data_IF_477363541076
#
_entry.id   IF_477363541076
#
_cell.length_a   1.000
_cell.length_b   1.000
_cell.length_c   1.000
_cell.angle_alpha   90.00
_cell.angle_beta   90.00
_cell.angle_gamma   90.00
#
_symmetry.space_group_name_H-M   'P 1'
#
loop_
_entity.id
_entity.type
_entity.pdbx_description
1 polymer ?
#
# COMPACT_ATOMS: atom_id res chain seq x y z
N UNK A 1 -4.74 13.47 -2.30
CA UNK A 1 -4.28 14.48 -1.15
C UNK A 1 -3.23 15.55 -1.53
N UNK A 2 -3.06 15.80 -2.97
CA UNK A 2 -2.41 17.56 -3.10
C UNK A 2 -3.48 17.93 -3.79
N UNK A 3 -3.66 19.82 -3.66
CA UNK A 3 -4.02 20.57 -4.03
C UNK A 3 -4.90 20.43 -5.34
N UNK A 4 -4.56 20.23 -6.49
CA UNK A 4 -5.53 19.40 -7.05
C UNK A 4 -4.59 17.47 -8.00
N UNK A 5 -6.06 17.43 -7.10
CA UNK A 5 -5.75 15.87 -7.10
C UNK A 5 -5.58 15.36 -8.73
N UNK A 6 -6.88 15.66 -9.55
CA UNK A 6 -6.61 15.22 -10.76
C UNK A 6 -5.84 15.26 -11.17
N UNK A 7 -5.13 16.54 -11.55
CA UNK A 7 -4.17 16.42 -12.60
C UNK A 7 -2.97 15.75 -12.00
N UNK A 8 -2.58 15.67 -10.59
CA UNK A 8 -1.98 15.12 -9.67
C UNK A 8 -2.24 13.21 -9.76
N UNK A 9 -2.70 12.82 -9.84
CA UNK A 9 -3.36 11.37 -10.61
C UNK A 9 -3.03 11.18 -11.90
N UNK A 10 -3.13 12.50 -12.96
CA UNK A 10 -3.14 12.33 -14.28
C UNK A 10 -1.75 11.88 -14.50
N UNK A 11 -0.64 13.06 -13.83
CA UNK A 11 0.85 13.02 -13.76
C UNK A 11 1.48 11.75 -13.40
N UNK A 12 0.68 11.18 -12.04
CA UNK A 12 1.50 10.11 -11.53
C UNK A 12 1.04 8.77 -12.26
N UNK A 13 -0.10 8.60 -12.88
CA UNK A 13 -0.63 8.15 -13.79
C UNK A 13 0.63 7.61 -15.31
N UNK A 14 1.13 8.82 -15.70
CA UNK A 14 1.50 9.08 -16.86
C UNK A 14 3.20 8.97 -16.36
N UNK A 15 3.38 9.20 -15.52
CA UNK A 15 5.47 8.79 -14.95
C UNK A 15 4.99 7.64 -14.80
N UNK A 16 4.04 6.89 -14.19
CA UNK A 16 4.19 5.33 -13.72
C UNK A 16 3.91 4.75 -14.94
N UNK A 17 3.20 4.92 -16.14
CA UNK A 17 3.40 4.08 -16.95
C UNK A 17 4.74 4.03 -18.23
N UNK A 18 4.96 5.24 -18.18
CA UNK A 18 6.39 5.60 -18.92
C UNK A 18 7.55 5.69 -18.23
N UNK A 19 7.37 4.26 -16.86
CA UNK A 19 8.24 4.63 -16.16
C UNK A 19 9.55 3.65 -16.83
N UNK A 20 11.16 3.46 -17.03
CA UNK A 20 11.68 2.45 -17.42
C UNK A 20 13.31 2.34 -16.58
N UNK A 21 13.41 1.03 -16.02
CA UNK A 21 14.44 1.34 -15.31
C UNK A 21 16.15 0.33 -16.42
N UNK A 22 16.45 0.68 -16.92
CA UNK A 22 17.46 0.87 -17.60
C UNK A 22 19.08 -0.22 -16.42
N UNK A 23 18.46 -1.34 -17.05
CA UNK A 23 20.09 -2.31 -16.72
C UNK A 23 21.52 -1.35 -16.75
N UNK A 24 21.97 -1.35 -15.86
CA UNK A 24 23.17 -0.87 -15.85
C UNK A 24 24.22 -1.70 -16.71
N UNK A 25 25.60 -1.38 -17.17
CA UNK A 25 26.03 -2.00 -18.02
C UNK A 25 26.84 -3.45 -18.10
N UNK A 26 26.51 -4.68 -18.47
CA UNK A 26 26.70 -6.19 -18.15
C UNK A 26 25.82 -6.66 -17.22
N UNK A 27 24.15 -6.14 -16.90
CA UNK A 27 23.56 -6.57 -16.16
C UNK A 27 22.21 -6.94 -16.86
N UNK A 28 21.59 -8.17 -16.74
CA UNK A 28 20.16 -8.61 -17.69
C UNK A 28 18.62 -7.74 -16.69
N UNK A 29 19.44 -7.39 -15.63
CA UNK A 29 18.03 -6.59 -14.87
C UNK A 29 18.90 -5.21 -13.94
N UNK A 30 17.92 -4.20 -13.81
CA UNK A 30 18.30 -3.07 -12.76
C UNK A 30 18.88 -3.85 -11.69
N UNK A 31 20.30 -3.01 -11.15
CA UNK A 31 20.34 -3.38 -9.50
C UNK A 31 19.49 -2.78 -8.56
N UNK A 32 19.09 -3.28 -7.18
CA UNK A 32 18.02 -3.12 -6.30
C UNK A 32 18.63 -1.58 -5.74
N UNK A 33 20.01 -1.14 -6.35
CA UNK A 33 20.34 0.26 -6.27
C UNK A 33 19.48 1.22 -6.83
N UNK A 34 19.92 1.08 -8.48
CA UNK A 34 19.52 1.89 -9.53
C UNK A 34 17.72 2.01 -9.27
N UNK A 35 17.37 1.20 -8.86
CA UNK A 35 15.97 0.93 -9.08
C UNK A 35 15.22 1.76 -7.71
N UNK A 36 16.45 1.87 -6.52
CA UNK A 36 15.78 2.25 -5.56
C UNK A 36 15.71 3.70 -5.61
N UNK A 37 17.08 4.38 -6.13
CA UNK A 37 17.77 5.97 -6.10
C UNK A 37 16.95 6.50 -7.47
N UNK A 38 16.41 5.69 -8.56
CA UNK A 38 15.84 6.28 -9.58
C UNK A 38 14.34 6.53 -8.68
N UNK A 39 13.35 5.58 -7.97
CA UNK A 39 12.38 6.12 -7.47
C UNK A 39 12.64 7.08 -6.06
N UNK A 40 13.79 7.31 -5.33
CA UNK A 40 14.08 8.54 -4.72
C UNK A 40 13.90 9.84 -4.92
N UNK A 41 14.40 9.57 -6.58
CA UNK A 41 14.33 10.58 -7.31
C UNK A 41 13.08 11.17 -8.20
N UNK A 42 12.56 10.06 -8.26
CA UNK A 42 10.82 10.60 -8.54
C UNK A 42 9.77 10.62 -7.94
N UNK A 43 10.27 10.21 -6.13
CA UNK A 43 9.22 11.00 -5.38
C UNK A 43 9.81 12.65 -4.73
N UNK A 44 11.13 12.95 -4.99
CA UNK A 44 11.55 14.16 -5.08
C UNK A 44 11.12 14.85 -6.05
N UNK A 45 10.66 14.58 -7.35
CA UNK A 45 10.20 15.32 -8.52
C UNK A 45 8.76 15.40 -8.35
N UNK A 46 8.43 14.51 -7.87
CA UNK A 46 6.46 14.27 -7.91
C UNK A 46 6.65 15.27 -6.49
N UNK A 47 7.15 15.28 -5.59
CA UNK A 47 6.07 15.65 -4.30
C UNK A 47 7.35 17.19 -3.90
N UNK A 48 8.05 17.34 -4.60
CA UNK A 48 9.05 18.71 -4.33
C UNK A 48 8.34 19.84 -4.58
N UNK A 49 8.34 20.91 -2.94
CA UNK A 49 7.73 21.73 -2.73
C UNK A 49 6.39 21.51 -2.43
N UNK A 50 5.84 20.83 -2.35
CA UNK A 50 4.19 20.18 -1.97
C UNK A 50 4.20 19.36 -0.94
N UNK A 51 5.02 18.80 -0.25
CA UNK A 51 5.11 18.19 0.74
C UNK A 51 4.02 18.35 1.60
N UNK A 52 4.12 19.83 2.19
CA UNK A 52 3.10 20.53 3.12
C UNK A 52 1.72 20.32 2.39
N UNK A 53 1.39 20.20 1.46
CA UNK A 53 0.10 20.06 0.98
C UNK A 53 -0.45 18.85 1.24
N UNK A 54 0.21 17.89 1.41
CA UNK A 54 -0.34 16.76 1.90
C UNK A 54 -0.36 16.57 3.71
N UNK A 55 1.17 16.95 4.43
CA UNK A 55 1.00 16.79 5.28
C UNK A 55 0.00 17.75 6.12
N UNK A 56 -0.67 18.70 5.93
CA UNK A 56 -1.43 19.53 5.93
C UNK A 56 -2.70 19.23 5.62
N UNK A 57 -3.10 18.70 4.94
CA UNK A 57 -4.07 18.51 4.47
C UNK A 57 -5.78 18.45 5.57
N UNK A 58 -6.55 19.23 4.94
CA UNK A 58 -7.27 19.94 5.77
C UNK A 58 -8.53 18.17 5.94
N UNK A 59 -8.68 17.64 5.20
CA UNK A 59 -9.75 16.65 5.23
C UNK A 59 -9.31 15.31 5.69
N UNK A 60 -8.18 15.06 4.69
CA UNK A 60 -7.33 13.54 5.07
C UNK A 60 -6.23 13.89 5.86
N UNK A 61 -5.74 12.35 6.32
CA UNK A 61 -4.72 12.20 7.77
C UNK A 61 -4.02 11.04 6.62
N UNK A 62 -2.35 11.05 6.53
CA UNK A 62 -1.99 10.22 5.61
C UNK A 62 -1.00 9.60 6.93
N UNK A 63 -1.22 8.04 6.86
CA UNK A 63 -0.76 7.18 7.63
C UNK A 63 0.11 6.11 6.62
N UNK A 64 1.54 6.36 6.51
CA UNK A 64 2.21 5.64 5.52
C UNK A 64 3.03 4.69 6.40
N UNK A 65 2.56 2.92 6.34
CA UNK A 65 2.93 1.91 7.16
C UNK A 65 4.40 1.63 6.55
N UNK A 66 5.09 1.06 7.20
CA UNK A 66 6.90 0.80 7.00
C UNK A 66 6.93 -0.60 7.80
N UNK A 67 7.92 -1.39 7.24
CA UNK A 67 8.38 -3.16 8.29
C UNK A 67 9.68 -2.54 8.29
N UNK A 68 10.10 -2.27 9.49
CA UNK A 68 11.07 -2.33 10.20
C UNK A 68 11.85 -3.48 10.60
N UNK A 69 12.99 -3.58 10.46
CA UNK A 69 14.01 -4.80 10.81
C UNK A 69 14.40 -4.59 11.93
N UNK A 70 14.53 -6.39 12.80
CA UNK A 70 14.52 -6.39 13.78
C UNK A 70 16.07 -7.10 13.82
N UNK A 71 16.93 -7.42 14.86
CA UNK A 71 17.75 -8.31 14.88
C UNK A 71 18.54 -8.34 13.57
N UNK A 72 18.53 -9.26 12.99
CA UNK A 72 19.58 -10.22 11.82
C UNK A 72 19.17 -8.83 10.81
N UNK A 73 18.01 -8.41 10.71
CA UNK A 73 16.85 -7.66 9.62
C UNK A 73 17.15 -6.07 10.32
N UNK A 74 17.97 -5.82 11.46
CA UNK A 74 18.58 -4.25 11.68
C UNK A 74 19.39 -3.75 11.06
N UNK A 75 19.84 -4.17 9.77
CA UNK A 75 20.65 -3.48 8.44
C UNK A 75 20.22 -4.53 7.50
N UNK A 76 20.80 -3.84 6.32
CA UNK A 76 20.91 -4.43 5.07
C UNK A 76 21.91 -5.25 4.93
N UNK A 77 22.14 -6.65 4.67
CA UNK A 77 23.25 -7.25 4.61
C UNK A 77 22.89 -8.61 3.54
N UNK A 78 23.94 -8.93 2.57
CA UNK A 78 23.96 -9.84 1.76
C UNK A 78 23.14 -11.29 2.27
N UNK A 79 23.66 -11.65 2.89
CA UNK A 79 23.36 -12.92 4.36
C UNK A 79 22.42 -12.38 5.18
N UNK A 80 22.17 -11.88 6.44
CA UNK A 80 21.73 -11.72 7.27
C UNK A 80 19.95 -11.34 7.11
N UNK A 81 20.21 -10.36 6.32
CA UNK A 81 18.78 -10.37 5.55
C UNK A 81 18.03 -11.51 4.77
N UNK A 82 18.43 -12.27 4.40
CA UNK A 82 17.68 -13.83 3.60
C UNK A 82 17.46 -14.54 4.49
N UNK A 83 18.58 -14.75 5.51
CA UNK A 83 17.79 -15.48 6.97
C UNK A 83 16.78 -15.18 7.80
N UNK A 84 17.02 -13.57 8.21
CA UNK A 84 16.43 -13.31 8.87
C UNK A 84 14.33 -12.43 8.15
N UNK A 85 14.29 -12.58 6.82
CA UNK A 85 13.42 -13.32 6.46
C UNK A 85 12.38 -14.27 6.11
N UNK A 86 13.66 -15.45 6.06
CA UNK A 86 13.23 -17.16 6.30
C UNK A 86 12.59 -17.08 7.70
N UNK A 87 13.71 -16.49 8.53
CA UNK A 87 13.08 -16.98 10.23
C UNK A 87 11.55 -15.90 10.21
N UNK A 88 11.32 -14.82 9.42
CA UNK A 88 10.32 -13.95 9.84
C UNK A 88 9.40 -14.96 9.23
N UNK A 89 9.29 -15.61 8.10
CA UNK A 89 8.30 -16.47 6.98
C UNK A 89 8.41 -17.70 7.91
N UNK A 90 8.98 -18.78 8.65
CA UNK A 90 8.98 -19.69 9.58
C UNK A 90 7.91 -19.47 10.58
N UNK A 91 8.08 -18.09 11.30
CA UNK A 91 7.45 -17.28 12.50
C UNK A 91 6.09 -17.16 12.26
N UNK A 92 5.87 -16.90 10.90
CA UNK A 92 4.66 -15.99 10.48
C UNK A 92 4.10 -17.39 10.16
N UNK A 93 4.06 -18.72 9.47
CA UNK A 93 3.31 -19.60 9.53
C UNK A 93 2.83 -20.38 10.43
N UNK A 94 3.91 -20.34 11.84
CA UNK A 94 3.02 -20.88 12.79
C UNK A 94 2.11 -19.90 13.22
N UNK A 95 2.71 -18.64 13.57
CA UNK A 95 1.46 -17.71 14.12
C UNK A 95 2.16 -16.35 14.17
N UNK A 96 1.09 -15.55 13.73
CA UNK A 96 1.69 -14.02 12.65
C UNK A 96 1.94 -13.36 13.49
N UNK A 97 1.10 -13.01 15.25
CA UNK A 97 1.74 -12.09 16.27
C UNK A 97 3.89 -11.99 16.27
N UNK A 98 4.05 -13.72 16.11
CA UNK A 98 5.33 -13.72 16.34
C UNK A 98 6.15 -13.38 15.18
N UNK A 99 6.16 -13.22 14.28
CA UNK A 99 6.60 -12.25 13.47
C UNK A 99 6.92 -11.04 13.70
N UNK A 100 6.27 -10.42 14.59
CA UNK A 100 7.41 -9.26 15.41
C UNK A 100 8.00 -9.02 16.54
N UNK A 101 8.80 -10.80 15.91
CA UNK A 101 10.17 -10.52 16.61
C UNK A 101 11.06 -10.15 15.76
N UNK A 102 11.16 -10.48 14.74
CA UNK A 102 11.89 -9.92 13.51
C UNK A 102 11.38 -8.62 12.33
N UNK A 103 10.14 -8.43 12.56
CA UNK A 103 9.60 -7.08 11.94
C UNK A 103 8.87 -6.31 13.12
N UNK A 104 8.87 -4.88 13.12
CA UNK A 104 8.08 -3.90 13.68
C UNK A 104 7.35 -3.00 12.50
N UNK A 105 6.17 -3.22 12.97
CA UNK A 105 4.90 -1.97 11.84
C UNK A 105 5.76 -0.53 12.56
N UNK A 106 5.75 0.00 11.78
CA UNK A 106 6.17 1.16 11.71
C UNK A 106 4.98 2.37 10.72
N UNK A 107 4.18 3.17 11.52
CA UNK A 107 3.06 3.67 11.08
C UNK A 107 3.84 5.33 11.10
N UNK A 108 4.04 6.31 9.62
CA UNK A 108 4.39 7.31 10.08
C UNK A 108 2.75 8.45 9.54
N UNK A 109 2.79 9.38 10.59
CA UNK A 109 1.36 9.97 10.85
C UNK A 109 1.00 11.07 10.24
N UNK A 110 0.73 12.10 10.29
CA UNK A 110 0.32 13.18 9.61
C UNK A 110 -0.38 13.90 10.48
N UNK A 111 -0.34 15.15 11.04
CA UNK A 111 -0.89 16.25 12.00
C UNK A 111 -1.27 14.96 13.57
N UNK A 112 -0.07 14.01 13.56
CA UNK A 112 -0.37 13.12 15.37
C UNK A 112 -1.85 12.69 14.75
N UNK A 113 -2.65 12.21 13.99
CA UNK A 113 -3.56 11.57 13.80
C UNK A 113 -3.91 10.03 14.25
N UNK A 114 -4.44 9.67 15.29
CA UNK A 114 -4.14 8.41 15.83
C UNK A 114 -4.11 7.56 14.64
N UNK A 115 -4.26 6.57 15.28
CA UNK A 115 -4.00 5.71 14.37
C UNK A 115 -5.60 4.60 14.20
N UNK A 116 -6.00 4.62 12.78
CA UNK A 116 -7.90 4.23 12.82
C UNK A 116 -7.85 2.68 12.65
N UNK A 117 -7.01 2.19 13.73
CA UNK A 117 -7.07 0.35 13.86
C UNK A 117 -6.12 0.29 15.15
N UNK A 118 -6.50 -1.40 15.51
CA UNK A 118 -5.87 -1.76 16.93
C UNK A 118 -4.46 -1.88 16.53
N UNK A 119 -4.11 -2.37 17.61
CA UNK A 119 -2.36 -2.11 17.55
C UNK A 119 -1.83 -3.47 18.17
N UNK A 120 -2.85 -4.10 18.98
CA UNK A 120 -2.65 -5.16 19.85
C UNK A 120 -2.28 -6.64 18.94
N UNK A 121 -2.05 -7.05 17.70
CA UNK A 121 -1.92 -7.78 16.54
C UNK A 121 -0.67 -7.71 16.32
N UNK A 122 0.01 -6.96 16.28
CA UNK A 122 1.55 -6.98 15.77
C UNK A 122 2.34 -5.50 16.68
N UNK A 123 3.81 -5.68 16.88
CA UNK A 123 4.67 -4.87 17.76
C UNK A 123 4.32 -3.65 16.84
N UNK A 124 4.06 -2.76 16.94
CA UNK A 124 2.88 -1.48 16.24
C UNK A 124 4.14 0.22 16.78
N UNK A 125 4.61 0.70 16.08
CA UNK A 125 4.91 2.10 16.72
C UNK A 125 4.55 2.93 15.22
N UNK A 126 4.02 4.21 16.15
CA UNK A 126 3.62 5.44 15.28
C UNK A 126 4.67 6.59 15.35
N UNK A 127 5.12 7.01 14.46
CA UNK A 127 6.24 8.05 14.49
C UNK A 127 4.90 9.72 13.72
N UNK A 128 5.59 10.71 14.21
CA UNK A 128 4.95 11.86 13.80
C UNK A 128 5.48 11.83 12.54
N UNK A 129 5.10 12.30 11.05
CA UNK A 129 5.27 11.77 10.04
C UNK A 129 5.82 14.13 9.69
N UNK A 130 6.61 14.15 9.28
CA UNK A 130 7.20 15.28 8.56
C UNK A 130 7.86 15.46 7.58
N UNK A 131 8.18 16.98 7.36
CA UNK A 131 8.97 16.77 5.73
C UNK A 131 10.30 16.42 5.88
N UNK A 132 10.93 15.95 6.87
CA UNK A 132 12.36 15.89 6.83
C UNK A 132 12.21 14.30 6.49
N UNK A 133 11.43 13.27 6.92
CA UNK A 133 10.87 11.72 7.13
C UNK A 133 9.57 11.58 5.90
N UNK A 134 9.24 12.43 5.00
CA UNK A 134 8.27 12.14 4.37
C UNK A 134 8.78 11.18 2.68
N UNK A 135 9.51 11.46 2.06
CA UNK A 135 10.36 11.03 1.07
C UNK A 135 10.89 9.37 1.56
N UNK A 136 11.95 9.53 2.68
CA UNK A 136 12.12 8.35 2.93
C UNK A 136 11.25 7.02 3.39
N UNK A 137 9.67 8.24 4.22
CA UNK A 137 9.03 7.05 4.99
C UNK A 137 8.19 6.38 3.18
N UNK A 138 8.06 7.09 2.59
CA UNK A 138 7.14 6.44 1.35
C UNK A 138 8.26 5.62 0.77
N UNK A 139 9.53 6.08 0.62
CA UNK A 139 10.42 5.24 -0.38
C UNK A 139 10.31 4.24 0.27
N UNK A 140 10.31 3.33 2.07
CA UNK A 140 10.56 2.49 2.66
C UNK A 140 9.28 1.48 2.36
N UNK A 141 8.29 2.20 2.10
CA UNK A 141 6.55 1.46 2.42
C UNK A 141 6.81 1.17 0.85
N UNK A 142 7.77 1.52 -0.20
CA UNK A 142 7.57 0.72 -1.52
C UNK A 142 9.04 -0.12 -1.75
N UNK A 143 10.08 -0.12 -0.44
CA UNK A 143 10.73 -1.12 -0.75
C UNK A 143 10.85 -2.57 -0.84
N UNK A 144 10.14 -3.16 -1.41
CA UNK A 144 10.24 -4.42 -1.28
C UNK A 144 11.66 -5.11 -1.26
N UNK A 145 11.47 -6.16 -0.43
CA UNK A 145 12.67 -6.90 0.05
C UNK A 145 13.79 -7.66 -1.56
N UNK A 146 14.97 -7.55 -1.72
CA UNK A 146 15.61 -8.11 -2.82
C UNK A 146 15.27 -7.49 -4.44
N UNK A 147 14.46 -6.71 -4.12
CA UNK A 147 14.06 -5.74 -5.64
C UNK A 147 14.39 -4.25 -5.63
N UNK A 148 14.63 -3.45 -3.94
CA UNK A 148 14.94 -2.36 -3.51
C UNK A 148 15.97 -2.84 -2.57
N UNK A 149 16.22 -1.80 -2.00
CA UNK A 149 16.95 -1.37 -1.06
C UNK A 149 16.27 -1.24 0.09
N UNK A 150 16.51 -1.46 1.18
CA UNK A 150 15.80 -0.89 2.25
C UNK A 150 16.23 0.87 2.44
N UNK A 151 15.23 1.47 3.65
CA UNK A 151 16.00 2.92 3.53
C UNK A 151 16.61 2.77 5.00
N UNK A 152 18.00 3.35 5.29
CA UNK A 152 18.09 3.13 6.92
C UNK A 152 17.72 4.56 7.43
N UNK A 153 17.42 4.59 8.77
CA UNK A 153 17.82 5.12 9.87
C UNK A 153 16.89 6.56 9.66
N UNK A 154 15.71 6.09 9.37
CA UNK A 154 14.44 7.13 8.82
C UNK A 154 14.51 8.34 9.91
N UNK A 155 14.60 9.47 9.74
CA UNK A 155 14.41 10.61 10.67
C UNK A 155 13.32 10.38 11.63
N UNK A 156 13.73 11.18 12.78
CA UNK A 156 12.66 11.00 13.87
C UNK A 156 11.91 9.42 14.59
N UNK A 157 12.36 8.42 13.79
CA UNK A 157 12.13 6.85 13.79
C UNK A 157 13.22 5.91 14.70
N UNK A 158 12.95 4.51 15.23
CA UNK A 158 13.72 4.10 15.77
C UNK A 158 14.70 3.86 14.41
N UNK A 159 16.12 3.73 15.14
CA UNK A 159 17.27 3.20 14.08
C UNK A 159 17.04 2.06 13.38
N UNK A 160 17.67 1.82 12.16
CA UNK A 160 17.55 0.20 11.44
C UNK A 160 17.22 0.49 9.98
N UNK A 161 17.01 -1.04 9.30
CA UNK A 161 16.46 -0.97 8.09
C UNK A 161 14.73 -0.94 8.12
N UNK A 162 14.34 0.07 6.63
CA UNK A 162 13.09 -0.07 6.52
C UNK A 162 12.63 -0.53 5.50
N UNK A 163 11.76 -1.03 5.61
CA UNK A 163 11.10 -2.39 4.14
C UNK A 163 9.58 -1.61 4.26
N UNK A 164 9.18 -2.50 2.84
CA UNK A 164 8.00 -2.16 2.54
C UNK A 164 6.60 -2.41 3.43
N UNK A 165 5.80 -1.63 3.42
CA UNK A 165 5.01 -2.12 4.69
C UNK A 165 3.49 -3.41 4.52
N UNK A 166 4.11 -3.68 3.20
CA UNK A 166 2.97 -4.71 2.90
C UNK A 166 3.60 -6.40 3.63
N UNK A 167 4.98 -6.41 3.80
CA UNK A 167 5.78 -7.44 4.69
C UNK A 167 4.89 -7.62 5.72
N UNK A 168 4.42 -6.26 6.67
CA UNK A 168 3.45 -6.62 7.66
C UNK A 168 2.33 -6.13 7.57
N UNK A 169 1.34 -5.59 6.21
CA UNK A 169 -0.10 -5.32 6.34
C UNK A 169 -0.13 -5.06 4.76
N UNK A 170 -0.10 -6.39 4.40
CA UNK A 170 -0.49 -6.22 2.66
C UNK A 170 -1.20 -5.50 1.96
N UNK A 171 -2.30 -6.11 2.45
CA UNK A 171 -3.98 -5.27 1.88
C UNK A 171 -4.57 -4.87 3.12
N UNK A 172 -3.60 -4.61 4.31
CA UNK A 172 -4.21 -3.44 4.99
C UNK A 172 -5.36 -4.41 6.14
N UNK A 173 -5.39 -5.90 6.11
CA UNK A 173 -5.97 -6.66 7.20
C UNK A 173 -5.81 -6.42 8.11
N UNK A 174 -6.51 -5.09 9.04
CA UNK A 174 -6.16 -4.58 10.49
C UNK A 174 -7.69 -4.72 11.21
N UNK A 175 -7.20 -4.31 12.35
CA UNK A 175 -8.49 -4.39 13.48
C UNK A 175 -9.15 -3.17 13.40
N UNK A 176 -9.70 -3.11 12.41
CA UNK A 176 -10.58 -1.90 12.34
C UNK A 176 -12.22 -1.30 13.21
N UNK A 177 -12.61 -2.74 13.54
CA UNK A 177 -13.80 -2.68 14.65
C UNK A 177 -13.34 -2.42 15.95
N UNK A 178 -12.74 -1.24 15.82
CA UNK A 178 -12.15 -0.77 17.35
C UNK A 178 -12.90 0.84 17.65
N UNK A 179 -13.09 1.04 18.89
CA UNK A 179 -13.45 2.36 19.34
C UNK A 179 -12.77 3.46 19.06
N UNK A 180 -11.52 2.71 18.85
CA UNK A 180 -10.52 4.13 18.06
C UNK A 180 -11.21 4.92 16.85
N UNK A 181 -11.75 3.88 15.85
CA UNK A 181 -12.36 4.39 14.53
C UNK A 181 -13.88 5.66 15.35
N UNK A 182 -14.84 4.97 15.97
CA UNK A 182 -15.72 5.55 16.48
C UNK A 182 -15.45 7.03 17.01
N UNK A 183 -14.33 6.98 18.10
CA UNK A 183 -14.07 8.11 18.42
C UNK A 183 -13.41 9.46 17.43
N UNK A 184 -12.98 9.43 16.45
CA UNK A 184 -12.47 9.98 15.29
C UNK A 184 -13.15 10.10 14.25
N UNK A 185 -14.18 9.36 13.79
CA UNK A 185 -14.84 9.33 13.06
C UNK A 185 -15.51 11.22 12.97
N UNK A 186 -14.89 11.83 11.37
CA UNK A 186 -15.63 13.39 11.56
C UNK A 186 -16.84 12.92 12.23
N UNK A 187 -17.15 14.11 12.73
CA UNK A 187 -18.39 14.14 13.51
C UNK A 187 -19.65 14.96 12.11
N UNK A 188 -19.15 14.69 10.74
CA UNK A 188 -20.14 15.09 10.00
C UNK A 188 -19.80 14.34 8.81
N UNK A 189 -20.79 13.60 8.72
CA UNK A 189 -21.11 12.73 7.13
C UNK A 189 -21.88 13.40 5.69
N UNK A 190 -21.91 12.98 4.96
CA UNK A 190 -22.61 13.40 3.56
C UNK A 190 -24.29 14.22 4.17
N UNK A 191 -24.59 13.44 5.29
CA UNK A 191 -26.39 13.86 5.52
C UNK A 191 -26.16 14.95 6.52
N UNK A 192 -24.83 15.04 7.47
CA UNK A 192 -24.85 16.38 8.52
C UNK A 192 -24.23 15.62 9.69
N UNK A 193 -24.23 15.90 10.94
CA UNK A 193 -23.63 15.02 11.79
C UNK A 193 -23.68 13.89 12.16
N UNK A 194 -22.61 13.83 12.33
CA UNK A 194 -22.69 11.90 12.34
C UNK A 194 -22.53 11.67 14.38
N UNK A 195 -23.69 11.54 14.87
CA UNK A 195 -23.51 11.09 16.21
C UNK A 195 -23.80 9.19 16.49
N UNK A 196 -23.31 8.78 15.67
CA UNK A 196 -22.88 7.21 15.80
C UNK A 196 -21.80 6.92 16.93
N UNK A 197 -22.85 6.23 18.05
CA UNK A 197 -21.68 5.75 18.74
C UNK A 197 -21.31 4.10 19.18
N UNK A 198 -21.49 3.61 17.16
CA UNK A 198 -21.18 2.58 17.24
C UNK A 198 -19.61 2.56 16.15
N UNK A 199 -19.10 1.48 15.99
CA UNK A 199 -17.55 1.24 15.28
C UNK A 199 -18.01 1.80 13.92
N UNK A 200 -17.98 2.65 13.06
CA UNK A 200 -17.12 3.23 11.96
C UNK A 200 -17.49 1.86 10.80
N UNK A 201 -18.02 2.00 9.20
CA UNK A 201 -18.00 1.46 8.51
C UNK A 201 -16.71 1.91 7.46
N UNK A 202 -15.63 1.03 7.20
CA UNK A 202 -14.48 0.95 6.39
C UNK A 202 -14.89 0.94 5.01
N UNK A 203 -15.00 1.60 4.44
CA UNK A 203 -14.73 1.23 2.75
C UNK A 203 -13.95 1.16 2.19
N UNK A 204 -13.52 0.15 1.71
CA UNK A 204 -12.28 -0.54 1.56
C UNK A 204 -12.21 -0.87 -0.38
N UNK A 205 -11.96 0.28 -1.35
CA UNK A 205 -11.60 -0.06 -2.67
C UNK A 205 -10.65 -0.76 -2.92
N UNK A 206 -10.51 -1.80 -3.38
CA UNK A 206 -9.24 -2.56 -3.44
C UNK A 206 -9.55 -3.58 -5.11
N UNK A 207 -8.64 -3.75 -5.53
CA UNK A 207 -8.41 -4.98 -7.05
C UNK A 207 -9.20 -6.10 -7.05
N UNK A 208 -8.89 -6.68 -5.79
CA UNK A 208 -9.22 -8.30 -5.80
C UNK A 208 -10.02 -8.60 -4.45
N UNK A 209 -10.95 -9.43 -4.36
CA UNK A 209 -11.68 -9.76 -2.53
C UNK A 209 -11.07 -10.26 -1.73
N UNK A 210 -9.96 -11.07 -2.33
CA UNK A 210 -9.14 -10.99 -0.49
C UNK A 210 -8.48 -10.14 -0.28
N UNK A 211 -8.49 -9.71 1.18
CA UNK A 211 -8.08 -9.15 2.07
C UNK A 211 -6.62 -9.90 2.68
N UNK A 212 -5.47 -9.86 2.22
CA UNK A 212 -4.39 -10.60 2.56
C UNK A 212 -3.12 -9.87 3.81
N UNK A 213 -3.50 -10.51 4.97
CA UNK A 213 -2.72 -10.02 5.81
C UNK A 213 -1.66 -9.01 5.61
N UNK A 214 -0.75 -10.16 5.25
CA UNK A 214 1.01 -9.95 4.78
C UNK A 214 1.77 -10.48 3.59
N UNK A 215 2.66 -9.77 3.24
CA UNK A 215 3.32 -10.34 1.96
C UNK A 215 3.45 -12.17 1.97
N UNK A 216 4.11 -12.53 3.19
CA UNK A 216 4.20 -13.88 3.73
C UNK A 216 3.26 -14.59 3.12
N UNK A 217 1.84 -13.93 3.99
CA UNK A 217 0.54 -14.82 3.64
C UNK A 217 -0.03 -15.33 2.12
N UNK A 218 0.88 -14.73 1.19
CA UNK A 218 0.59 -14.26 -0.10
C UNK A 218 0.31 -15.83 -0.75
N UNK A 219 1.05 -16.82 -0.02
CA UNK A 219 1.57 -18.11 -0.89
C UNK A 219 0.38 -18.99 -0.05
N UNK A 220 -0.22 -18.57 1.29
CA UNK A 220 -0.72 -19.26 2.60
C UNK A 220 -2.41 -19.12 2.02
N UNK A 221 -2.72 -19.95 1.52
CA UNK A 221 -4.06 -19.57 0.53
C UNK A 221 -5.04 -19.58 1.83
N UNK A 222 -5.28 -20.75 2.74
CA UNK A 222 -6.06 -20.84 4.18
C UNK A 222 -6.12 -19.34 4.90
N UNK A 223 -4.64 -18.75 4.82
CA UNK A 223 -5.25 -17.16 5.24
C UNK A 223 -5.60 -16.32 4.24
N UNK A 224 -6.73 -16.17 3.55
CA UNK A 224 -7.05 -15.60 2.48
C UNK A 224 -8.41 -15.25 2.53
N UNK A 225 -9.37 -16.01 3.87
CA UNK A 225 -11.03 -15.50 4.24
C UNK A 225 -10.55 -14.17 5.02
N UNK A 226 -12.12 -13.93 5.64
CA UNK A 226 -12.19 -12.59 6.46
C UNK A 226 -12.09 -13.41 7.66
N UNK A 227 -11.66 -12.28 8.54
CA UNK A 227 -11.58 -12.28 10.18
C UNK A 227 -12.40 -11.65 10.70
N UNK A 228 -12.83 -11.94 12.04
CA UNK A 228 -13.40 -10.35 13.12
C UNK A 228 -12.79 -8.95 12.68
N UNK A 229 -11.23 -9.06 12.34
CA UNK A 229 -10.87 -7.84 11.94
C UNK A 229 -11.27 -7.18 10.75
N UNK A 230 -12.39 -7.84 9.93
CA UNK A 230 -12.81 -6.86 8.48
C UNK A 230 -14.38 -6.74 8.76
N UNK A 231 -14.68 -7.29 10.11
CA UNK A 231 -16.34 -7.21 10.28
C UNK A 231 -16.86 -5.79 10.40
N UNK A 232 -16.34 -5.20 10.11
CA UNK A 232 -16.76 -3.44 9.90
C UNK A 232 -16.21 -2.91 8.29
N UNK A 233 -15.72 -4.03 7.50
CA UNK A 233 -15.22 -3.56 6.22
C UNK A 233 -16.28 -3.84 5.25
N UNK A 234 -16.50 -3.02 4.10
CA UNK A 234 -17.10 -3.40 3.16
C UNK A 234 -16.37 -2.73 2.05
N UNK A 235 -15.90 -3.68 1.50
CA UNK A 235 -14.64 -3.86 0.13
C UNK A 235 -15.27 -3.60 -0.92
N UNK A 236 -14.69 -3.18 -2.01
CA UNK A 236 -15.63 -2.81 -3.19
C UNK A 236 -14.57 -3.61 -4.08
N UNK A 237 -14.61 -4.22 -5.37
CA UNK A 237 -13.61 -5.33 -6.05
C UNK A 237 -14.76 -5.22 -7.21
N UNK A 238 -13.99 -5.59 -8.22
CA UNK A 238 -13.94 -5.40 -10.02
C UNK A 238 -14.28 -6.91 -10.04
N UNK A 239 -15.00 -7.26 -10.74
CA UNK A 239 -15.58 -8.52 -11.51
C UNK A 239 -14.61 -9.18 -12.19
N UNK A 240 -14.23 -10.19 -11.27
CA UNK A 240 -12.93 -10.79 -11.98
C UNK A 240 -13.71 -11.05 -13.78
N UNK A 241 -14.64 -11.09 -14.52
CA UNK A 241 -14.77 -11.11 -15.72
C UNK A 241 -14.36 -9.92 -16.32
N UNK A 242 -14.62 -8.98 -15.82
CA UNK A 242 -13.93 -7.91 -16.11
C UNK A 242 -12.41 -7.98 -16.09
N UNK A 243 -11.80 -8.18 -15.07
CA UNK A 243 -9.63 -8.59 -14.91
C UNK A 243 -9.79 -9.47 -16.48
N UNK A 244 -10.38 -10.51 -16.65
CA UNK A 244 -10.18 -11.50 -18.04
C UNK A 244 -10.05 -10.40 -19.05
N UNK A 245 -10.86 -9.51 -19.45
CA UNK A 245 -11.28 -8.55 -20.45
C UNK A 245 -9.90 -7.54 -20.52
N UNK A 246 -9.25 -7.40 -19.71
CA UNK A 246 -7.70 -6.27 -19.91
C UNK A 246 -6.68 -7.18 -20.57
N UNK A 247 -5.60 -6.32 -21.19
CA UNK A 247 -4.75 -7.15 -21.70
C UNK A 247 -4.37 -7.88 -21.24
N UNK A 248 -3.77 -9.07 -21.78
CA UNK A 248 -3.15 -10.14 -20.67
C UNK A 248 -4.03 -10.28 -20.02
N UNK A 249 -5.18 -10.92 -20.12
CA UNK A 249 -6.18 -11.06 -18.80
C UNK A 249 -5.88 -10.91 -17.42
N UNK A 250 -5.23 -9.96 -17.42
CA UNK A 250 -4.88 -9.01 -15.55
C UNK A 250 -4.79 -7.64 -15.84
N UNK A 251 -4.65 -7.45 -14.53
CA UNK A 251 -4.13 -6.35 -14.10
C UNK A 251 -2.77 -5.36 -14.26
N UNK A 252 -2.53 -4.52 -14.52
CA UNK A 252 -1.16 -4.37 -14.62
C UNK A 252 -0.25 -3.95 -13.46
N UNK A 253 1.28 -5.26 -13.29
CA UNK A 253 2.00 -5.69 -12.51
C UNK A 253 3.25 -5.59 -12.99
N UNK A 254 4.06 -5.25 -11.67
CA UNK A 254 5.73 -5.41 -12.11
C UNK A 254 6.19 -6.85 -12.93
N UNK A 255 5.58 -8.08 -13.17
CA UNK A 255 5.95 -8.88 -14.00
C UNK A 255 6.25 -8.28 -15.67
N UNK A 256 5.21 -7.41 -15.34
CA UNK A 256 4.98 -7.10 -17.27
C UNK A 256 6.32 -6.14 -18.06
N UNK A 257 7.27 -5.93 -16.63
CA UNK A 257 9.02 -5.46 -17.23
C UNK A 257 9.66 -6.09 -17.31
N UNK A 258 9.08 -7.67 -17.01
CA UNK A 258 10.00 -8.91 -17.61
C UNK A 258 9.18 -9.53 -18.68
N UNK A 259 7.95 -9.07 -18.91
CA UNK A 259 7.02 -9.49 -19.77
C UNK A 259 7.54 -9.03 -21.66
N UNK A 260 7.36 -7.68 -21.38
CA UNK A 260 7.38 -6.72 -22.46
C UNK A 260 9.29 -6.33 -22.63
N UNK A 261 10.31 -6.64 -21.63
CA UNK A 261 11.50 -6.29 -21.86
C UNK A 261 11.62 -5.07 -22.05
N UNK A 262 12.23 -4.83 -23.22
CA UNK A 262 12.55 -3.69 -24.54
C UNK A 262 11.59 -2.75 -24.86
N UNK A 263 10.57 -3.67 -25.08
CA UNK A 263 9.20 -3.24 -25.56
C UNK A 263 8.45 -2.33 -24.51
N UNK A 264 9.03 -1.19 -24.67
CA UNK A 264 8.47 -0.04 -23.53
C UNK A 264 7.31 0.39 -24.21
N UNK A 265 6.93 0.69 -25.43
CA UNK A 265 5.66 0.92 -25.72
C UNK A 265 4.40 0.12 -26.37
N UNK A 266 4.73 -1.03 -26.47
CA UNK A 266 3.98 -2.45 -25.72
C UNK A 266 3.71 -2.71 -24.13
N UNK A 267 4.68 -2.15 -23.56
CA UNK A 267 4.05 -2.37 -21.82
C UNK A 267 2.89 -1.64 -21.73
N UNK A 268 3.33 0.30 -22.38
CA UNK A 268 2.55 1.22 -22.06
C UNK A 268 1.66 1.21 -23.03
N UNK A 269 1.20 0.98 -24.13
CA UNK A 269 -0.21 0.69 -25.04
C UNK A 269 -1.08 -0.59 -23.59
N UNK A 270 -0.83 -1.75 -23.48
CA UNK A 270 -1.22 -2.28 -22.47
C UNK A 270 -1.82 -1.86 -21.38
N UNK A 271 -0.76 -0.73 -20.87
CA UNK A 271 -1.51 -0.25 -19.30
C UNK A 271 -2.68 0.71 -19.75
N UNK A 272 -1.93 1.72 -20.49
CA UNK A 272 -3.13 2.41 -20.84
C UNK A 272 -4.26 2.17 -20.82
N UNK A 273 -4.20 0.97 -21.93
CA UNK A 273 -5.64 0.09 -22.30
C UNK A 273 -6.46 -0.12 -21.30
N UNK A 274 -5.55 -0.67 -19.95
CA UNK A 274 -6.29 -1.29 -18.83
C UNK A 274 -6.25 -0.83 -18.13
N UNK A 275 -5.81 1.43 -17.89
CA UNK A 275 -6.34 2.52 -17.43
C UNK A 275 -7.76 3.09 -18.19
N UNK A 276 -7.94 2.95 -19.44
CA UNK A 276 -9.00 3.77 -20.05
C UNK A 276 -9.79 2.64 -19.64
N UNK A 277 -10.13 1.25 -19.22
CA UNK A 277 -10.94 0.34 -19.17
C UNK A 277 -11.34 0.45 -17.76
N UNK A 278 -10.73 1.30 -16.77
CA UNK A 278 -11.12 1.74 -15.77
C UNK A 278 -12.25 2.83 -15.59
N UNK A 279 -12.47 3.31 -16.51
CA UNK A 279 -13.77 4.44 -16.78
C UNK A 279 -14.86 3.42 -16.47
N UNK A 280 -15.20 2.54 -16.76
CA UNK A 280 -16.24 1.86 -16.98
C UNK A 280 -16.44 1.57 -15.26
N UNK A 281 -15.93 1.50 -14.56
CA UNK A 281 -15.80 0.63 -13.23
C UNK A 281 -16.63 1.88 -12.41
N UNK A 282 -15.86 3.36 -12.97
CA UNK A 282 -16.70 4.15 -12.26
C UNK A 282 -18.01 4.49 -12.62
N UNK A 283 -18.12 4.55 -14.02
CA UNK A 283 -19.24 5.08 -14.68
C UNK A 283 -20.68 4.29 -13.86
N UNK A 284 -20.10 2.60 -13.81
CA UNK A 284 -21.36 1.59 -13.04
C UNK A 284 -21.64 2.38 -11.56
N UNK A 285 -20.18 2.27 -10.81
CA UNK A 285 -20.63 2.88 -9.27
C UNK A 285 -21.19 4.09 -9.27
N UNK A 286 -20.87 5.38 -10.21
CA UNK A 286 -21.88 6.15 -10.08
C UNK A 286 -23.09 5.80 -10.71
N UNK A 287 -23.49 5.26 -11.56
CA UNK A 287 -25.35 4.69 -11.31
C UNK A 287 -25.26 3.87 -10.61
N UNK A 288 -24.94 3.12 -9.82
CA UNK A 288 -25.33 2.33 -8.91
C UNK A 288 -25.71 3.25 -7.75
N UNK A 289 -24.55 4.16 -7.25
CA UNK A 289 -25.17 5.21 -6.56
C UNK A 289 -26.34 6.07 -6.63
N UNK A 290 -26.52 6.36 -8.19
CA UNK A 290 -27.71 7.30 -8.32
C UNK A 290 -29.28 6.23 -7.90
N UNK A 291 -28.76 4.88 -8.25
CA UNK A 291 -30.30 4.11 -7.88
C UNK A 291 -29.66 2.80 -7.52
N UNK A 292 -29.33 2.54 -6.23
CA UNK A 292 -28.98 1.36 -5.61
C UNK A 292 -29.65 0.03 -6.04
N UNK A 293 -28.93 -1.13 -6.11
CA UNK A 293 -29.49 -2.20 -6.62
C UNK A 293 -28.76 -3.57 -6.00
N UNK A 294 -29.08 -3.88 -4.48
CA UNK A 294 -28.60 -4.59 -4.15
C UNK A 294 -28.19 -6.16 -5.16
N UNK A 295 -29.31 -6.35 -5.73
CA UNK A 295 -29.25 -7.45 -6.60
C UNK A 295 -27.90 -7.02 -7.78
N UNK A 296 -27.40 -6.32 -8.00
CA UNK A 296 -25.74 -6.28 -8.79
C UNK A 296 -24.96 -6.27 -7.79
N UNK A 297 -25.03 -6.46 -6.64
CA UNK A 297 -23.94 -7.01 -5.68
C UNK A 297 -23.48 -8.29 -5.64
N UNK A 298 -22.22 -8.49 -6.02
CA UNK A 298 -22.08 -9.74 -6.06
C UNK A 298 -21.88 -10.21 -4.58
N UNK A 299 -22.29 -11.42 -4.36
CA UNK A 299 -21.96 -12.36 -2.87
C UNK A 299 -20.80 -12.79 -3.04
N UNK A 300 -19.90 -12.74 -1.62
CA UNK A 300 -18.40 -13.13 -1.62
C UNK A 300 -18.04 -14.25 -1.29
#
# INVERSE_FOLDING_TARGET
CLRNPVEAFQRLEDDYIAQEFAPEPGRKRPSARLVSDQFGQSLATFYGGRVQEVLQHPRYRLHIVTSRGRHLLGREHSLRTPLGYFGAFLTNTVHRKAMGAWLERVVFSSQQAPLPFSTRDYRTRQVALSEENFNPALQASCSIPFMLRSVQDIPGAPPGAYWDGGITDYHLHLDYASDLIAAHAGGTGAAGLNDSKNAGLVLYPHFQKAVVPGWLDKGLKWRHGATHFLDNMVLLAPDPAWIQGLPNSKLPDRNDFLRYGTDLAGRMKAWRTAVSASTQLVDELQEWLRKPDMGRVGAI
#
